data_IF_203893757018
#
_entry.id   IF_203893757018
#
_cell.length_a   1.000
_cell.length_b   1.000
_cell.length_c   1.000
_cell.angle_alpha   90.00
_cell.angle_beta   90.00
_cell.angle_gamma   90.00
#
_symmetry.space_group_name_H-M   'P 1'
#
loop_
_entity.id
_entity.type
_entity.pdbx_description
1 polymer ?
#
# COMPACT_ATOMS: atom_id res chain seq x y z
N UNK A 1 -24.06 12.76 -21.45
CA UNK A 1 -24.46 11.12 -21.92
C UNK A 1 -24.04 9.71 -21.03
N UNK A 2 -24.71 9.39 -20.76
CA UNK A 2 -24.08 8.22 -20.17
C UNK A 2 -23.93 7.27 -21.40
N UNK A 3 -22.87 6.47 -20.16
CA UNK A 3 -21.89 5.85 -21.51
C UNK A 3 -21.72 3.95 -20.78
N UNK A 4 -22.67 3.02 -21.24
CA UNK A 4 -22.31 1.43 -21.24
C UNK A 4 -21.19 0.78 -21.12
N UNK A 5 -20.39 0.60 -19.73
CA UNK A 5 -19.14 0.14 -19.59
C UNK A 5 -19.53 -1.19 -19.41
N UNK A 6 -20.67 -1.89 -20.23
CA UNK A 6 -20.58 -3.55 -20.25
C UNK A 6 -21.88 -3.87 -19.02
N UNK A 7 -22.39 -5.25 -19.12
CA UNK A 7 -22.52 -6.17 -18.31
C UNK A 7 -21.62 -6.62 -16.96
N UNK A 8 -21.95 -6.55 -15.81
CA UNK A 8 -21.36 -6.77 -14.92
C UNK A 8 -22.29 -8.03 -14.36
N UNK A 9 -21.78 -9.43 -13.86
CA UNK A 9 -22.51 -10.29 -12.58
C UNK A 9 -22.59 -9.71 -11.46
N UNK A 10 -24.05 -9.74 -11.28
CA UNK A 10 -24.53 -9.36 -10.20
C UNK A 10 -24.40 -10.59 -9.02
N UNK A 11 -24.32 -10.40 -7.84
CA UNK A 11 -24.52 -11.45 -6.67
C UNK A 11 -25.84 -11.64 -6.29
N UNK A 12 -26.27 -12.65 -6.18
CA UNK A 12 -27.54 -13.42 -5.96
C UNK A 12 -28.17 -12.62 -4.37
N UNK A 13 -29.53 -12.26 -4.07
CA UNK A 13 -29.93 -11.94 -2.89
C UNK A 13 -28.99 -10.51 -2.57
N UNK A 14 -28.07 -10.18 -3.41
CA UNK A 14 -27.68 -8.47 -2.96
C UNK A 14 -28.36 -7.20 -3.37
N UNK A 15 -28.22 -5.84 -2.75
CA UNK A 15 -28.98 -5.11 -2.94
C UNK A 15 -29.43 -4.67 -3.95
N UNK A 16 -28.56 -5.38 -5.76
CA UNK A 16 -28.99 -4.85 -6.68
C UNK A 16 -29.65 -5.79 -7.76
N UNK A 17 -29.91 -7.13 -6.79
CA UNK A 17 -30.40 -8.24 -7.73
C UNK A 17 -32.28 -7.99 -7.41
N UNK A 18 -32.45 -8.71 -8.07
CA UNK A 18 -34.53 -8.56 -8.07
C UNK A 18 -34.87 -9.61 -6.81
N UNK A 19 -33.84 -10.50 -6.72
CA UNK A 19 -34.19 -11.31 -5.16
C UNK A 19 -33.79 -10.44 -3.63
N UNK A 20 -33.18 -9.37 -3.87
CA UNK A 20 -32.49 -9.19 -2.41
C UNK A 20 -33.71 -9.24 -1.39
N UNK A 21 -35.59 -8.41 -1.20
CA UNK A 21 -36.22 -8.38 -0.34
C UNK A 21 -37.06 -9.07 -0.56
N UNK A 22 -37.31 -10.52 -1.62
CA UNK A 22 -38.37 -11.03 -2.14
C UNK A 22 -38.77 -12.03 -0.66
N UNK A 23 -39.78 -12.51 -0.17
CA UNK A 23 -40.07 -12.84 0.66
C UNK A 23 -40.47 -14.70 0.06
N UNK A 24 -39.99 -15.81 1.21
CA UNK A 24 -40.26 -17.01 0.51
C UNK A 24 -41.25 -17.85 -0.42
N UNK A 25 -42.45 -17.09 -0.33
CA UNK A 25 -43.57 -16.97 -1.14
C UNK A 25 -43.69 -16.40 -2.07
N UNK A 26 -42.93 -15.33 -2.69
CA UNK A 26 -42.27 -14.65 -3.60
C UNK A 26 -41.72 -15.27 -4.73
N UNK A 27 -40.68 -15.72 -3.73
CA UNK A 27 -39.18 -16.55 -4.65
C UNK A 27 -39.69 -17.54 -5.28
N UNK A 28 -41.15 -18.37 -4.44
CA UNK A 28 -41.31 -19.61 -5.10
C UNK A 28 -42.59 -19.11 -6.64
N UNK A 29 -43.07 -18.14 -6.36
CA UNK A 29 -43.36 -17.62 -7.42
C UNK A 29 -43.27 -17.38 -8.39
N UNK A 30 -41.00 -16.68 -8.42
CA UNK A 30 -40.56 -16.43 -9.30
C UNK A 30 -39.80 -18.03 -9.37
N UNK A 31 -40.02 -19.19 -9.07
CA UNK A 31 -39.25 -20.41 -9.45
C UNK A 31 -37.87 -20.36 -9.25
N UNK A 32 -37.75 -19.78 -7.97
CA UNK A 32 -36.33 -19.51 -7.24
C UNK A 32 -36.86 -20.69 -5.99
N UNK A 33 -36.13 -20.92 -5.13
CA UNK A 33 -35.97 -22.09 -3.65
C UNK A 33 -36.52 -21.24 -2.76
N UNK A 34 -37.70 -21.59 -1.70
CA UNK A 34 -38.13 -20.79 -0.88
C UNK A 34 -36.93 -20.02 0.20
N UNK A 35 -35.79 -21.34 0.14
CA UNK A 35 -34.63 -20.78 1.13
C UNK A 35 -33.63 -20.36 0.67
N UNK A 36 -33.66 -19.55 -0.95
CA UNK A 36 -32.41 -19.35 -1.85
C UNK A 36 -31.66 -18.30 -0.97
N UNK A 37 -30.21 -18.95 -0.97
CA UNK A 37 -29.53 -17.97 0.00
C UNK A 37 -28.35 -17.47 -0.27
N UNK A 38 -28.59 -17.14 -1.81
CA UNK A 38 -27.43 -15.73 -3.17
C UNK A 38 -26.08 -16.17 -2.16
N UNK A 39 -25.53 -15.17 -2.34
CA UNK A 39 -24.34 -14.61 -2.09
C UNK A 39 -22.74 -15.58 -3.65
N UNK A 40 -23.40 -16.11 -4.03
CA UNK A 40 -23.18 -16.64 -5.68
C UNK A 40 -23.29 -15.94 -6.75
N UNK A 41 -22.68 -16.01 -8.06
CA UNK A 41 -22.69 -15.38 -9.59
C UNK A 41 -23.05 -16.61 -10.60
N UNK A 42 -23.86 -15.89 -11.07
CA UNK A 42 -24.50 -17.12 -12.10
C UNK A 42 -23.75 -16.34 -13.79
N UNK A 43 -22.61 -17.47 -14.29
CA UNK A 43 -21.77 -17.21 -14.79
C UNK A 43 -21.96 -18.26 -16.46
N UNK A 44 -22.46 -18.09 -17.47
CA UNK A 44 -23.05 -18.68 -18.58
C UNK A 44 -23.53 -19.92 -18.09
N UNK A 45 -24.43 -19.53 -17.24
CA UNK A 45 -25.49 -20.89 -16.98
C UNK A 45 -24.80 -21.50 -15.50
N UNK A 46 -23.52 -20.98 -15.33
CA UNK A 46 -22.79 -21.95 -13.68
C UNK A 46 -22.67 -21.37 -12.98
N UNK A 47 -23.32 -21.68 -11.39
CA UNK A 47 -23.10 -21.22 -10.47
C UNK A 47 -21.62 -21.03 -9.86
N UNK A 48 -20.91 -20.25 -9.47
CA UNK A 48 -19.76 -19.69 -9.31
C UNK A 48 -19.70 -18.64 -8.16
N UNK A 49 -19.18 -18.97 -7.15
CA UNK A 49 -18.93 -18.08 -5.80
C UNK A 49 -17.36 -17.71 -5.84
N UNK A 50 -16.82 -16.34 -5.03
CA UNK A 50 -15.92 -15.81 -5.20
C UNK A 50 -15.23 -16.57 -3.49
N UNK A 51 -14.49 -17.30 -3.41
CA UNK A 51 -13.93 -18.27 -2.25
C UNK A 51 -13.37 -16.85 -1.37
N UNK A 52 -13.67 -17.53 0.21
CA UNK A 52 -13.06 -16.16 1.30
C UNK A 52 -11.71 -16.31 1.04
N UNK A 53 -10.75 -15.43 1.33
CA UNK A 53 -9.31 -16.11 1.03
C UNK A 53 -8.41 -15.27 2.64
N UNK A 54 -7.49 -16.02 3.09
CA UNK A 54 -6.75 -15.57 4.24
C UNK A 54 -5.74 -14.84 3.91
N UNK A 55 -5.48 -13.51 4.68
CA UNK A 55 -4.72 -12.27 3.93
C UNK A 55 -4.45 -12.19 5.63
N UNK A 56 -3.03 -10.99 5.16
CA UNK A 56 -2.82 -10.47 6.85
C UNK A 56 -3.38 -9.02 7.10
N UNK A 57 -3.65 -9.00 8.03
CA UNK A 57 -4.01 -8.22 9.38
C UNK A 57 -3.91 -6.85 8.66
N UNK A 58 -5.40 -6.24 8.35
CA UNK A 58 -5.09 -4.60 7.65
C UNK A 58 -4.45 -3.69 8.83
N UNK A 59 -3.77 -2.85 8.78
CA UNK A 59 -3.37 -1.72 9.29
C UNK A 59 -2.55 -1.94 10.97
N UNK A 60 -2.04 -3.17 11.07
CA UNK A 60 -1.02 -3.62 11.87
C UNK A 60 0.41 -3.91 11.76
N UNK A 61 1.06 -3.12 12.13
CA UNK A 61 2.65 -3.71 12.06
C UNK A 61 3.30 -5.11 12.71
N UNK A 62 3.15 -6.06 11.91
CA UNK A 62 3.66 -7.42 11.94
C UNK A 62 5.36 -7.58 12.19
N UNK A 63 5.29 -8.05 13.38
CA UNK A 63 7.38 -9.12 13.11
C UNK A 63 7.24 -9.59 12.76
N UNK A 64 8.08 -9.98 11.44
CA UNK A 64 8.07 -11.30 11.06
C UNK A 64 9.89 -10.93 10.73
N UNK A 65 10.00 -12.65 10.83
CA UNK A 65 11.81 -12.90 10.55
C UNK A 65 11.29 -14.04 9.05
N UNK A 66 12.30 -14.03 7.81
CA UNK A 66 11.96 -14.57 6.84
C UNK A 66 12.85 -14.71 6.43
N UNK A 67 13.56 -15.91 6.07
CA UNK A 67 14.83 -15.95 6.19
C UNK A 67 15.17 -15.56 4.59
N UNK A 68 14.40 -15.86 3.47
CA UNK A 68 14.57 -14.95 2.46
C UNK A 68 14.26 -13.51 1.67
N UNK A 69 14.55 -13.09 2.72
CA UNK A 69 14.34 -11.25 3.17
C UNK A 69 16.06 -11.06 2.76
N UNK A 70 17.02 -12.01 2.88
CA UNK A 70 18.49 -11.74 2.84
C UNK A 70 19.28 -11.75 1.59
N UNK A 71 18.17 -13.04 0.94
CA UNK A 71 18.84 -12.77 -0.67
C UNK A 71 18.02 -11.53 -1.79
N UNK A 72 17.57 -10.39 -0.75
CA UNK A 72 17.24 -9.23 -1.61
C UNK A 72 18.06 -8.37 -1.91
N UNK A 73 19.57 -8.54 -1.06
CA UNK A 73 20.58 -7.58 -1.43
C UNK A 73 21.41 -7.58 -0.17
N UNK A 74 22.39 -6.89 -0.55
CA UNK A 74 23.67 -7.10 0.14
C UNK A 74 22.60 -5.78 1.52
N UNK A 75 23.75 -6.48 2.90
CA UNK A 75 23.67 -6.37 4.21
C UNK A 75 21.83 -6.67 4.75
N UNK A 76 21.19 -7.30 3.66
CA UNK A 76 19.78 -7.20 4.09
C UNK A 76 19.79 -8.82 5.12
N UNK A 77 18.68 -8.20 6.48
CA UNK A 77 18.72 -9.31 7.21
C UNK A 77 17.28 -10.24 7.20
N UNK A 78 16.99 -10.95 8.21
CA UNK A 78 16.17 -11.14 8.12
C UNK A 78 14.75 -10.92 8.72
N UNK A 79 15.09 -9.91 9.78
CA UNK A 79 14.08 -9.43 10.30
C UNK A 79 13.29 -8.02 9.43
N UNK A 80 12.27 -8.19 9.77
CA UNK A 80 11.44 -7.23 9.31
C UNK A 80 10.23 -6.70 10.10
N UNK A 81 9.89 -5.66 9.49
CA UNK A 81 8.28 -4.86 10.40
C UNK A 81 7.21 -5.35 9.01
N UNK A 82 6.44 -5.87 8.90
CA UNK A 82 5.39 -5.61 7.62
C UNK A 82 4.10 -5.26 8.07
N UNK A 83 3.20 -4.27 7.04
CA UNK A 83 2.50 -3.71 6.92
C UNK A 83 1.37 -3.82 5.98
N UNK A 84 0.48 -4.63 5.91
CA UNK A 84 -0.63 -4.68 4.99
C UNK A 84 -1.51 -3.26 5.22
N UNK A 85 -1.29 -1.91 4.69
CA UNK A 85 -1.94 -0.20 4.36
C UNK A 85 -3.42 -1.05 3.32
N UNK A 86 -4.33 -0.45 4.50
CA UNK A 86 -5.60 -0.91 3.50
C UNK A 86 -6.76 0.65 3.44
N UNK A 87 -7.09 1.08 2.23
CA UNK A 87 -7.76 2.10 2.68
C UNK A 87 -9.35 1.26 2.54
N UNK A 88 -9.95 3.17 2.93
CA UNK A 88 -11.67 2.24 3.23
C UNK A 88 -12.58 1.87 1.77
N UNK A 89 -11.95 2.37 0.14
CA UNK A 89 -12.10 1.61 -0.95
C UNK A 89 -11.71 0.06 -0.55
N UNK A 90 -10.81 -0.40 -0.24
CA UNK A 90 -10.39 -1.92 0.24
C UNK A 90 -9.00 -1.77 -1.02
N UNK A 91 -8.55 -0.51 -1.52
CA UNK A 91 -7.38 -0.37 -1.78
C UNK A 91 -6.40 -1.12 -0.79
N UNK A 92 -5.24 -2.19 -0.89
CA UNK A 92 -4.35 -2.09 -0.63
C UNK A 92 -2.75 -1.93 -0.80
N UNK A 93 -1.86 -2.02 0.04
CA UNK A 93 -0.20 -1.74 -0.41
C UNK A 93 0.49 -2.62 0.57
N UNK A 94 1.46 -3.30 0.14
CA UNK A 94 2.38 -3.56 1.27
C UNK A 94 3.52 -2.72 1.97
N UNK A 95 3.97 -2.30 3.18
CA UNK A 95 5.26 -1.73 3.09
C UNK A 95 6.19 -2.61 4.18
N UNK A 96 7.43 -2.55 4.16
CA UNK A 96 7.94 -3.50 5.05
C UNK A 96 9.18 -2.69 5.03
N UNK A 97 9.66 -2.35 6.58
CA UNK A 97 10.88 -1.99 7.35
C UNK A 97 11.42 -3.22 7.70
N UNK A 98 12.57 -3.19 6.37
CA UNK A 98 13.91 -4.45 6.71
C UNK A 98 14.95 -3.54 7.83
N UNK A 99 15.15 -4.50 8.69
CA UNK A 99 16.91 -4.29 8.93
C UNK A 99 17.88 -4.72 8.12
N UNK A 100 18.89 -3.88 8.23
CA UNK A 100 19.79 -4.37 7.78
C UNK A 100 21.46 -4.66 8.21
N UNK A 101 22.18 -5.35 8.35
CA UNK A 101 23.31 -5.70 9.09
C UNK A 101 24.46 -4.56 9.14
N UNK A 102 24.23 -3.68 8.68
CA UNK A 102 24.93 -2.35 9.23
C UNK A 102 24.29 -1.67 10.15
N UNK A 103 23.09 -2.00 10.76
CA UNK A 103 22.17 -1.28 11.55
C UNK A 103 20.98 -0.52 11.11
N UNK A 104 21.42 -0.07 9.93
CA UNK A 104 20.39 0.91 9.21
C UNK A 104 19.11 -0.16 8.58
N UNK A 105 18.45 0.97 8.10
CA UNK A 105 16.35 0.70 8.26
C UNK A 105 16.17 1.25 6.36
N UNK A 106 15.58 0.36 5.49
CA UNK A 106 15.26 0.61 4.45
C UNK A 106 13.59 0.32 4.41
N UNK A 107 13.24 0.89 3.98
CA UNK A 107 11.50 1.13 3.71
C UNK A 107 11.39 0.63 2.66
N UNK A 108 10.78 -0.72 2.32
CA UNK A 108 9.82 -1.14 1.22
C UNK A 108 8.84 -0.69 0.18
N UNK A 109 8.47 -0.23 -0.40
CA UNK A 109 6.77 0.05 -0.84
C UNK A 109 6.64 -0.70 -2.23
N UNK A 110 5.39 -0.80 -2.74
CA UNK A 110 5.33 -1.19 -3.98
C UNK A 110 4.66 -0.13 -4.95
N UNK A 111 4.81 -0.28 -6.14
CA UNK A 111 4.56 0.50 -7.42
C UNK A 111 4.09 -0.27 -8.12
N UNK A 112 3.01 -0.45 -9.20
CA UNK A 112 2.85 -1.42 -10.54
C UNK A 112 3.58 -2.46 -10.66
N UNK A 113 2.83 -3.19 -9.45
CA UNK A 113 3.77 -4.63 -9.55
C UNK A 113 5.59 -4.71 -8.91
N UNK A 114 5.96 -3.21 -8.95
CA UNK A 114 7.31 -3.47 -8.65
C UNK A 114 7.70 -3.37 -7.35
N UNK A 115 8.61 -3.68 -6.52
CA UNK A 115 8.95 -3.32 -5.24
C UNK A 115 10.39 -2.33 -5.49
N UNK A 116 10.58 -1.13 -4.59
CA UNK A 116 11.04 -0.27 -4.38
C UNK A 116 11.65 -0.42 -2.75
N UNK A 117 12.80 -0.07 -2.37
CA UNK A 117 13.63 0.37 -1.69
C UNK A 117 13.95 1.90 -0.97
N UNK A 118 14.06 2.63 -0.44
CA UNK A 118 14.12 3.65 0.20
C UNK A 118 15.15 4.03 2.06
N UNK A 119 15.88 4.28 1.88
CA UNK A 119 16.67 4.77 3.54
C UNK A 119 15.36 5.68 4.34
N UNK A 120 14.79 4.96 5.53
CA UNK A 120 13.56 5.22 6.03
C UNK A 120 14.18 6.65 6.35
N UNK A 121 15.49 7.59 7.07
CA UNK A 121 15.36 9.01 7.05
C UNK A 121 14.84 9.48 5.92
N UNK A 122 15.21 9.45 4.89
CA UNK A 122 14.35 9.84 3.58
C UNK A 122 13.25 9.84 3.28
N UNK A 123 12.78 8.85 3.80
CA UNK A 123 10.91 8.95 3.93
C UNK A 123 10.88 9.84 5.01
N UNK A 124 11.50 9.57 5.95
CA UNK A 124 10.61 10.75 7.15
C UNK A 124 10.73 11.64 7.19
N UNK A 125 12.15 12.69 6.31
CA UNK A 125 12.08 13.77 6.28
C UNK A 125 11.63 14.81 5.03
N UNK A 126 11.05 13.36 3.83
CA UNK A 126 10.01 13.74 3.13
C UNK A 126 8.98 13.72 3.58
N UNK A 127 8.17 13.21 4.63
CA UNK A 127 6.67 13.49 5.29
C UNK A 127 6.62 14.84 5.91
N UNK A 128 7.79 15.06 6.53
CA UNK A 128 7.93 16.42 7.89
C UNK A 128 9.23 17.20 7.99
N UNK A 129 9.04 18.89 7.50
CA UNK A 129 9.68 20.01 7.64
C UNK A 129 10.13 19.89 8.96
N UNK A 130 10.88 18.83 9.34
CA UNK A 130 11.26 18.88 11.32
C UNK A 130 13.00 19.26 11.30
N UNK A 131 13.40 19.17 12.25
CA UNK A 131 14.81 19.36 11.90
C UNK A 131 14.78 18.38 12.45
N UNK A 132 16.38 17.66 12.18
CA UNK A 132 16.81 16.24 12.78
C UNK A 132 16.64 16.16 13.94
N UNK A 133 17.16 16.98 15.09
CA UNK A 133 17.23 16.86 16.16
C UNK A 133 16.10 16.88 16.50
N UNK A 134 14.71 17.38 16.08
CA UNK A 134 13.46 16.72 16.44
C UNK A 134 13.15 15.40 15.74
N UNK A 135 13.40 15.16 15.40
CA UNK A 135 13.48 14.00 14.31
C UNK A 135 13.78 12.64 15.20
N UNK A 136 15.27 12.87 15.76
CA UNK A 136 15.96 11.96 16.54
C UNK A 136 15.45 11.89 18.18
N UNK A 137 14.57 12.97 18.76
CA UNK A 137 13.73 12.74 20.08
C UNK A 137 13.12 11.79 19.73
N UNK A 138 12.15 12.01 18.76
CA UNK A 138 11.10 11.44 19.05
C UNK A 138 10.96 9.86 18.34
N UNK A 139 12.08 9.43 17.28
CA UNK A 139 12.50 8.02 17.34
C UNK A 139 13.50 7.59 18.59
N UNK A 140 14.06 8.34 19.72
CA UNK A 140 14.65 7.63 20.80
C UNK A 140 13.41 7.88 21.79
N UNK A 141 12.03 8.41 21.58
CA UNK A 141 11.32 8.37 22.72
C UNK A 141 11.07 7.01 23.58
N UNK A 142 11.14 6.67 24.87
CA UNK A 142 11.63 5.28 25.42
C UNK A 142 12.34 4.76 25.14
N UNK A 143 13.35 5.35 24.42
CA UNK A 143 14.67 4.30 24.18
C UNK A 143 16.34 4.54 24.47
N UNK A 144 16.22 5.84 25.50
CA UNK A 144 17.70 6.81 25.15
C UNK A 144 18.74 6.13 26.37
N UNK A 145 18.39 4.79 27.12
CA UNK A 145 19.41 4.25 27.51
C UNK A 145 19.77 3.45 26.45
N UNK A 146 19.09 3.01 25.40
CA UNK A 146 20.00 1.45 24.12
C UNK A 146 21.26 2.33 23.61
N UNK A 147 22.24 2.22 23.97
CA UNK A 147 23.46 3.12 23.51
C UNK A 147 23.57 2.25 21.83
N UNK A 148 23.06 1.11 21.35
CA UNK A 148 22.99 0.75 20.43
C UNK A 148 22.04 1.24 19.38
N UNK A 149 20.85 1.18 19.93
CA UNK A 149 20.11 1.66 19.19
C UNK A 149 20.12 3.41 18.78
N UNK A 150 20.41 4.25 19.73
CA UNK A 150 21.12 5.80 19.27
C UNK A 150 22.31 5.79 18.48
N UNK A 151 23.04 4.85 18.39
CA UNK A 151 24.30 5.08 17.54
C UNK A 151 23.50 4.24 15.98
N UNK A 152 22.65 3.82 15.75
CA UNK A 152 22.34 2.99 14.71
C UNK A 152 21.35 4.31 14.02
N UNK A 153 20.69 4.95 14.79
CA UNK A 153 19.80 6.46 14.45
C UNK A 153 20.75 7.24 14.08
N UNK A 154 21.68 8.23 14.98
CA UNK A 154 22.65 8.81 14.51
C UNK A 154 23.70 8.08 13.07
N UNK A 155 24.26 7.48 13.23
CA UNK A 155 24.61 6.98 12.03
C UNK A 155 23.63 7.03 10.38
N UNK A 156 22.24 6.74 10.43
CA UNK A 156 21.53 6.60 9.96
C UNK A 156 21.17 8.02 9.14
N UNK A 157 20.72 8.66 10.39
CA UNK A 157 21.04 10.61 9.85
C UNK A 157 22.27 11.14 9.18
N UNK A 158 23.22 10.93 9.56
CA UNK A 158 24.51 10.74 9.18
C UNK A 158 24.83 10.51 7.57
N UNK A 159 24.73 8.97 7.17
CA UNK A 159 24.72 8.73 5.83
C UNK A 159 23.64 9.65 4.73
N UNK A 160 22.28 9.89 5.14
CA UNK A 160 21.64 10.91 4.50
C UNK A 160 22.27 12.18 4.18
N UNK A 161 23.24 13.01 5.45
CA UNK A 161 23.62 14.19 5.36
C UNK A 161 25.25 13.34 4.23
N UNK A 162 25.84 12.70 4.35
CA UNK A 162 26.63 12.68 3.39
C UNK A 162 26.59 12.33 1.97
N UNK A 163 24.69 12.08 1.84
CA UNK A 163 24.81 12.14 0.07
C UNK A 163 24.17 13.73 0.08
N UNK A 164 24.48 14.29 0.81
CA UNK A 164 24.08 16.02 0.73
C UNK A 164 22.17 16.37 0.77
N UNK A 165 21.89 15.47 1.60
CA UNK A 165 20.53 15.45 1.67
C UNK A 165 19.91 16.36 3.38
N UNK A 166 19.88 17.50 3.37
CA UNK A 166 19.61 17.95 4.74
C UNK A 166 18.28 19.04 4.59
N UNK A 167 17.59 19.10 4.11
CA UNK A 167 16.37 19.73 3.92
C UNK A 167 15.45 18.77 3.48
N UNK A 168 13.89 18.80 3.83
CA UNK A 168 12.53 18.58 3.57
C UNK A 168 12.44 18.37 1.85
N UNK A 169 12.82 19.90 1.28
CA UNK A 169 12.40 19.44 -0.15
C UNK A 169 13.97 19.31 -0.96
N UNK A 170 14.64 19.57 -0.72
CA UNK A 170 15.73 18.31 -1.15
C UNK A 170 15.62 16.89 -1.27
N UNK A 171 15.22 16.52 -0.02
CA UNK A 171 14.44 14.83 0.08
C UNK A 171 13.76 14.79 -1.19
N UNK A 172 12.44 15.78 -0.95
CA UNK A 172 11.25 15.44 -1.31
C UNK A 172 11.67 15.46 -3.39
N UNK A 173 12.69 16.40 -3.78
CA UNK A 173 13.09 16.62 -5.18
C UNK A 173 14.00 15.37 -5.21
N UNK A 174 14.93 14.88 -4.49
CA UNK A 174 15.67 13.48 -4.73
C UNK A 174 14.95 12.42 -5.08
N UNK A 175 13.79 11.93 -4.12
CA UNK A 175 12.73 10.76 -4.30
C UNK A 175 12.01 11.39 -5.34
N UNK A 176 12.01 12.87 -5.80
CA UNK A 176 10.85 12.84 -7.14
C UNK A 176 11.47 12.13 -8.32
N UNK A 177 13.01 13.05 -8.47
CA UNK A 177 13.98 13.18 -9.66
C UNK A 177 13.70 11.45 -9.96
N UNK A 178 14.40 10.77 -8.61
CA UNK A 178 14.66 9.38 -8.75
C UNK A 178 13.52 8.33 -9.20
N UNK A 179 12.21 8.67 -9.13
CA UNK A 179 11.13 7.86 -9.06
C UNK A 179 10.06 8.74 -10.48
N UNK A 180 10.10 9.91 -10.63
CA UNK A 180 9.64 10.63 -12.13
C UNK A 180 9.58 9.71 -13.27
N UNK A 181 10.49 9.00 -13.66
CA UNK A 181 10.56 8.15 -15.00
C UNK A 181 10.00 7.45 -15.15
N UNK A 182 10.05 6.45 -13.54
CA UNK A 182 8.83 5.08 -13.15
C UNK A 182 7.11 5.75 -13.00
N UNK A 183 6.77 6.90 -12.91
CA UNK A 183 5.82 7.31 -12.59
C UNK A 183 4.74 7.89 -14.01
N UNK A 184 4.45 6.67 -14.56
CA UNK A 184 3.81 7.25 -16.21
C UNK A 184 2.57 7.36 -15.87
N UNK A 185 1.67 7.51 -14.16
CA UNK A 185 0.49 8.12 -13.80
C UNK A 185 0.72 9.88 -14.05
N UNK A 186 2.21 10.12 -13.94
CA UNK A 186 2.22 11.55 -13.43
C UNK A 186 1.80 12.27 -14.96
N UNK A 187 1.73 13.46 -15.39
CA UNK A 187 1.57 14.23 -16.49
C UNK A 187 3.32 14.56 -16.74
N UNK A 188 3.67 15.03 -18.24
CA UNK A 188 5.44 15.27 -18.74
C UNK A 188 5.85 16.09 -17.82
N UNK A 189 4.88 17.67 -17.59
CA UNK A 189 5.06 18.82 -16.92
C UNK A 189 4.67 18.72 -15.38
N UNK A 190 4.47 17.24 -15.00
CA UNK A 190 4.80 17.14 -13.27
C UNK A 190 6.21 17.18 -12.82
N UNK A 191 6.56 18.28 -11.39
CA UNK A 191 7.51 18.58 -11.12
C UNK A 191 8.04 17.20 -10.07
N UNK A 192 9.41 17.55 -9.92
CA UNK A 192 9.94 16.20 -9.30
C UNK A 192 9.18 16.44 -7.81
N UNK A 193 8.78 17.67 -7.13
CA UNK A 193 8.06 17.63 -5.54
C UNK A 193 6.61 16.79 -6.24
N UNK A 194 6.07 16.98 -7.31
CA UNK A 194 4.84 16.23 -7.45
C UNK A 194 4.61 15.01 -7.30
N UNK A 195 6.02 14.38 -8.44
CA UNK A 195 6.13 12.62 -7.97
C UNK A 195 6.26 12.20 -6.53
N UNK A 196 6.73 12.68 -5.74
CA UNK A 196 7.74 12.71 -4.36
C UNK A 196 5.64 12.26 -3.58
N UNK A 197 5.48 13.54 -4.15
CA UNK A 197 3.93 13.64 -3.25
C UNK A 197 3.14 12.75 -3.66
N UNK A 198 3.23 12.18 -4.76
CA UNK A 198 2.25 11.02 -5.37
C UNK A 198 2.52 9.82 -4.85
N UNK A 199 3.63 9.43 -4.93
CA UNK A 199 4.74 8.26 -3.96
C UNK A 199 4.39 8.09 -2.74
N UNK A 200 4.13 9.08 -1.89
CA UNK A 200 3.94 9.16 -0.47
C UNK A 200 2.60 8.92 -0.23
N UNK A 201 1.85 9.87 -0.94
CA UNK A 201 0.18 9.23 -0.79
C UNK A 201 0.02 7.81 -1.43
N UNK A 202 0.34 7.84 -2.41
CA UNK A 202 -0.39 6.27 -2.84
C UNK A 202 0.56 4.85 -2.75
N UNK A 203 1.55 5.39 -2.05
CA UNK A 203 2.46 3.93 -1.96
C UNK A 203 2.58 3.62 -0.27
N UNK A 204 3.03 4.98 0.46
CA UNK A 204 3.45 4.89 1.66
C UNK A 204 2.53 5.11 2.58
N UNK A 205 2.35 4.12 3.52
CA UNK A 205 1.23 3.88 4.74
C UNK A 205 0.24 4.75 4.09
N UNK A 206 -0.45 4.57 3.32
CA UNK A 206 -1.86 4.72 2.99
C UNK A 206 -3.00 4.90 3.61
N UNK A 207 -3.35 3.86 4.36
CA UNK A 207 -4.28 4.12 5.26
C UNK A 207 -4.59 5.62 5.94
N UNK A 208 -3.19 6.04 6.07
CA UNK A 208 -3.16 7.31 6.69
C UNK A 208 -3.10 8.47 6.08
N UNK A 209 -3.85 9.56 6.10
CA UNK A 209 -4.08 10.75 5.55
C UNK A 209 -3.29 11.74 5.48
N UNK A 210 -2.99 12.05 6.85
CA UNK A 210 -1.90 13.21 7.21
C UNK A 210 -0.31 12.40 7.40
N UNK A 211 0.37 13.40 7.00
CA UNK A 211 1.77 12.90 6.96
C UNK A 211 2.75 13.13 8.28
N UNK A 212 1.87 13.74 9.32
CA UNK A 212 2.77 13.87 10.41
C UNK A 212 1.74 12.09 11.18
N UNK A 213 1.10 11.07 11.21
CA UNK A 213 0.53 9.97 11.46
C UNK A 213 1.31 9.16 10.67
N UNK A 214 1.49 9.19 9.45
CA UNK A 214 3.02 8.64 8.82
C UNK A 214 4.03 8.55 9.42
N UNK A 215 4.41 9.35 9.63
CA UNK A 215 5.94 9.37 10.54
C UNK A 215 5.25 8.88 11.87
N UNK A 216 4.68 9.19 12.63
CA UNK A 216 4.70 8.73 14.07
C UNK A 216 4.54 6.77 13.73
N UNK A 217 3.53 6.84 12.56
CA UNK A 217 3.90 5.20 12.31
C UNK A 217 5.20 4.78 12.03
N UNK A 218 5.69 5.40 11.14
CA UNK A 218 7.04 4.74 10.60
C UNK A 218 7.70 5.13 11.90
N UNK A 219 8.19 5.72 12.76
CA UNK A 219 8.91 5.79 14.30
C UNK A 219 8.23 4.76 14.91
N UNK A 220 7.04 4.21 15.49
CA UNK A 220 6.68 3.32 15.95
C UNK A 220 6.90 1.84 15.22
N UNK A 221 6.93 1.36 14.06
CA UNK A 221 7.70 0.58 13.12
C UNK A 221 9.14 0.74 13.39
N UNK A 222 10.03 1.26 13.15
CA UNK A 222 11.41 1.45 13.55
C UNK A 222 11.73 0.88 15.00
N UNK A 223 11.09 1.46 16.50
CA UNK A 223 10.92 0.89 17.54
C UNK A 223 10.43 -0.72 17.74
N UNK A 224 9.75 -0.94 17.09
CA UNK A 224 9.25 -2.40 17.16
C UNK A 224 10.60 -2.88 16.54
N UNK A 225 10.58 -2.91 15.26
CA UNK A 225 12.29 -3.67 14.60
C UNK A 225 13.20 -3.91 15.10
N UNK A 226 13.74 -2.46 16.09
CA UNK A 226 14.81 -2.86 16.55
C UNK A 226 14.93 -3.96 18.02
N UNK A 227 13.66 -4.06 18.80
CA UNK A 227 13.15 -4.61 19.60
C UNK A 227 12.96 -6.13 19.44
N UNK A 228 12.65 -5.85 17.93
CA UNK A 228 12.95 -7.55 17.85
C UNK A 228 14.23 -7.79 17.32
N UNK A 229 14.68 -7.18 16.42
CA UNK A 229 16.08 -7.21 16.42
C UNK A 229 17.41 -7.73 17.92
N UNK A 230 16.45 -7.18 18.86
CA UNK A 230 17.54 -7.26 20.27
C UNK A 230 17.35 -8.23 20.80
N UNK A 231 16.30 -9.37 20.22
CA UNK A 231 15.22 -10.38 20.98
C UNK A 231 14.54 -9.67 22.62
N UNK A 232 13.97 -8.05 22.50
CA UNK A 232 13.43 -7.90 23.18
C UNK A 232 11.80 -8.01 23.16
N UNK A 233 11.61 -8.30 21.99
CA UNK A 233 10.26 -8.85 21.41
C UNK A 233 10.55 -9.66 20.39
N UNK A 234 9.20 -10.25 20.61
CA UNK A 234 9.29 -11.98 20.13
C UNK A 234 8.95 -11.50 18.23
N UNK A 235 9.06 -12.52 17.52
CA UNK A 235 8.60 -12.66 16.53
C UNK A 235 7.36 -13.00 15.91
N UNK A 236 6.41 -12.22 15.16
CA UNK A 236 4.83 -12.75 15.06
C UNK A 236 4.75 -13.71 14.09
N UNK A 237 3.95 -14.66 14.24
CA UNK A 237 3.95 -16.05 13.51
C UNK A 237 3.10 -15.50 12.15
N UNK A 238 3.53 -15.38 11.13
CA UNK A 238 2.20 -15.12 9.91
C UNK A 238 1.31 -16.06 9.79
N UNK A 239 0.98 -17.13 10.69
CA UNK A 239 0.57 -17.93 10.20
C UNK A 239 -0.74 -17.78 11.75
N UNK A 240 -0.49 -17.31 12.59
CA UNK A 240 -1.54 -16.94 13.77
C UNK A 240 -2.53 -16.18 13.10
N UNK A 241 -3.81 -16.67 13.76
CA UNK A 241 -5.06 -16.25 13.30
C UNK A 241 -5.32 -14.99 14.06
N UNK A 242 -4.35 -14.26 14.92
CA UNK A 242 -4.24 -13.07 15.71
C UNK A 242 -4.08 -11.68 14.45
N UNK A 243 -3.15 -12.17 13.54
CA UNK A 243 -2.42 -11.69 12.40
C UNK A 243 -2.90 -11.86 11.40
N UNK A 244 -4.07 -12.62 10.72
CA UNK A 244 -4.84 -12.70 9.77
C UNK A 244 -5.62 -11.78 9.37
N UNK A 245 -6.54 -11.90 8.92
CA UNK A 245 -8.02 -11.56 8.38
C UNK A 245 -8.06 -12.14 7.02
N UNK A 246 -10.06 -12.02 7.14
CA UNK A 246 -10.14 -12.67 6.17
C UNK A 246 -11.19 -11.98 5.08
N UNK A 247 -10.45 -11.76 3.75
CA UNK A 247 -10.71 -11.17 2.63
C UNK A 247 -12.01 -11.94 2.06
N UNK A 248 -13.33 -11.18 2.10
CA UNK A 248 -14.62 -11.79 1.40
C UNK A 248 -14.50 -11.52 0.04
N UNK A 249 -15.57 -12.57 -0.67
CA UNK A 249 -15.47 -11.92 -2.44
C UNK A 249 -16.08 -10.78 -2.43
N UNK A 250 -16.82 -10.23 -2.28
CA UNK A 250 -17.55 -8.59 -2.50
C UNK A 250 -16.28 -7.19 -2.56
N UNK A 251 -15.47 -7.64 -1.42
CA UNK A 251 -14.11 -6.58 -1.35
C UNK A 251 -13.43 -6.97 -2.30
N UNK A 252 -13.03 -8.24 -2.80
CA UNK A 252 -12.36 -8.88 -4.20
C UNK A 252 -12.71 -8.19 -5.59
N UNK A 253 -14.13 -8.56 -5.50
CA UNK A 253 -14.78 -7.99 -6.50
C UNK A 253 -14.78 -6.51 -7.26
N UNK A 254 -14.75 -6.35 -5.92
CA UNK A 254 -14.59 -4.66 -5.92
C UNK A 254 -13.04 -4.00 -6.51
N UNK A 255 -12.41 -4.49 -5.68
CA UNK A 255 -10.87 -4.39 -6.30
C UNK A 255 -10.41 -4.60 -7.42
N UNK A 256 -11.36 -5.67 -7.77
CA UNK A 256 -10.90 -6.29 -9.26
C UNK A 256 -11.19 -4.89 -10.42
N UNK A 257 -12.85 -4.80 -9.88
CA UNK A 257 -13.41 -3.77 -10.70
C UNK A 257 -12.93 -2.45 -10.54
N UNK A 258 -11.92 -1.80 -10.00
CA UNK A 258 -11.39 -0.40 -9.60
C UNK A 258 -10.26 -0.78 -10.50
N UNK A 259 -9.27 -1.94 -10.59
CA UNK A 259 -8.22 -2.18 -11.27
C UNK A 259 -8.67 -2.05 -13.00
N UNK A 260 -10.01 -2.76 -13.13
CA UNK A 260 -10.61 -2.46 -14.84
C UNK A 260 -10.69 -0.96 -14.98
N UNK A 261 -11.68 -0.14 -13.90
CA UNK A 261 -11.74 1.08 -14.53
C UNK A 261 -10.35 2.19 -14.38
N UNK A 262 -9.40 2.02 -13.50
CA UNK A 262 -8.29 2.19 -13.73
C UNK A 262 -7.93 2.10 -14.88
N UNK A 263 -7.51 0.90 -15.69
CA UNK A 263 -6.64 0.62 -16.81
C UNK A 263 -7.46 1.25 -17.90
N UNK A 264 -9.32 1.14 -17.98
CA UNK A 264 -9.55 1.62 -18.91
C UNK A 264 -9.39 3.13 -19.21
N UNK A 265 -9.03 3.59 -18.25
CA UNK A 265 -9.24 5.25 -18.06
C UNK A 265 -7.93 5.55 -18.90
N UNK A 266 -6.73 4.52 -18.06
CA UNK A 266 -5.31 4.60 -18.95
C UNK A 266 -5.16 4.19 -20.53
N UNK A 267 -6.10 3.42 -21.25
CA UNK A 267 -6.66 3.50 -22.41
C UNK A 267 -6.94 4.46 -23.24
N UNK A 268 -7.79 5.07 -22.51
CA UNK A 268 -8.68 6.05 -22.68
C UNK A 268 -7.48 7.13 -23.30
N UNK A 269 -6.83 7.61 -21.87
CA UNK A 269 -5.85 8.42 -22.11
C UNK A 269 -4.80 8.36 -23.23
N UNK A 270 -3.91 6.42 -23.31
CA UNK A 270 -2.86 6.51 -24.58
C UNK A 270 -3.75 6.45 -25.67
N UNK A 271 -5.08 6.57 -26.25
CA UNK A 271 -6.01 6.54 -27.68
C UNK A 271 -6.10 8.61 -27.86
N UNK A 272 -6.17 9.24 -26.70
CA UNK A 272 -6.34 10.35 -26.88
C UNK A 272 -4.97 11.17 -27.48
N UNK A 273 -3.93 10.80 -26.74
CA UNK A 273 -2.12 11.34 -26.89
C UNK A 273 -1.99 10.42 -28.25
N UNK A 274 -2.66 9.43 -28.88
CA UNK A 274 -1.82 8.50 -29.50
C UNK A 274 -2.98 9.81 -31.04
N UNK A 275 -3.99 9.81 -30.88
CA UNK A 275 -4.64 11.15 -31.84
C UNK A 275 -3.93 11.59 -31.83
N UNK A 276 -3.85 12.63 -30.66
CA UNK A 276 -3.25 14.17 -30.85
C UNK A 276 -1.71 14.29 -31.30
N UNK A 277 -1.31 13.27 -31.52
CA UNK A 277 -0.26 13.09 -32.33
C UNK A 277 -0.25 13.16 -33.99
N UNK A 278 -1.40 12.38 -34.54
CA UNK A 278 -1.78 12.09 -35.48
C UNK A 278 -2.43 13.36 -36.43
N UNK A 279 -3.46 14.10 -35.76
CA UNK A 279 -4.21 14.73 -35.82
C UNK A 279 -3.83 16.23 -35.67
N UNK A 280 -3.48 17.42 -36.77
CA UNK A 280 -3.19 18.64 -36.64
C UNK A 280 -4.45 19.42 -36.25
N UNK A 281 -5.86 19.01 -36.11
CA UNK A 281 -7.04 18.91 -35.66
C UNK A 281 -7.44 18.78 -35.20
N UNK A 282 -7.64 18.89 -33.33
CA UNK A 282 -8.28 18.46 -32.42
C UNK A 282 -9.56 19.11 -32.27
N UNK A 283 -10.56 18.79 -32.43
CA UNK A 283 -11.80 19.20 -31.78
C UNK A 283 -12.62 18.94 -30.86
N UNK A 284 -12.64 19.21 -29.70
CA UNK A 284 -13.22 18.29 -29.10
C UNK A 284 -14.70 18.61 -29.03
#
# INVERSE_FOLDING_TARGET
>A
MDRSLGCLPIMLKSKVCHLADLSPEELVKHNEHADEWGGYFVIKGHERLARMLLVTRRNYPVAIKRSGWRMRGNLFSEYGILVRCVKSDQTNTNNVLHFLQNGTCKLMFSHRKMMYYAPLILIMKCLVDWQDHFIYRLLLHGKKNDLYYVNCIQNMLRELHEEGLHTSDECRSYLGRMFRPKLADLPPWATDLDAADFLLRRCVMIHLQGYKDKFYALVYMAQKLFDVVQNKCKVEGADSIMVQELQVGGHLYLQVLKERLQTLLYVIKANLIKRAKTSNKFTI
#
